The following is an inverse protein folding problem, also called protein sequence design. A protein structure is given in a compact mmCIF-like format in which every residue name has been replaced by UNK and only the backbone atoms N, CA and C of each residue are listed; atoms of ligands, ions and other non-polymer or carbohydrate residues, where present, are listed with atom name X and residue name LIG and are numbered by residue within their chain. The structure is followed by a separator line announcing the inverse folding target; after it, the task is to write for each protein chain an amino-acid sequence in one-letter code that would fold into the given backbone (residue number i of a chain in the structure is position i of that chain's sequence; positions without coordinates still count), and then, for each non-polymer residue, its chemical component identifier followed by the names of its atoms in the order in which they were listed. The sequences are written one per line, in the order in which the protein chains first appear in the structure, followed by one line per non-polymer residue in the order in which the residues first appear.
data_IF_853823993285
#
_entry.id   IF_853823993285
#
_cell.length_a   1.000
_cell.length_b   1.000
_cell.length_c   1.000
_cell.angle_alpha   90.00
_cell.angle_beta   90.00
_cell.angle_gamma   90.00
#
_symmetry.space_group_name_H-M   'P 1'
#
loop_
_entity.id
_entity.type
_entity.pdbx_description
1 polymer ?
#
# COMPACT_ATOMS: atom_id res chain seq x y z
N UNK A 1 -3.44 4.26 -2.12
CA UNK A 1 -4.57 4.59 -0.81
C UNK A 1 -5.68 3.52 -0.94
N UNK A 2 -6.21 2.82 -1.84
CA UNK A 2 -7.54 1.81 -1.91
C UNK A 2 -7.20 0.66 -1.90
N UNK A 3 -6.04 -0.19 -2.20
CA UNK A 3 -5.96 -0.96 -1.90
C UNK A 3 -5.05 -1.61 -0.22
N UNK A 4 -4.95 -0.22 0.29
CA UNK A 4 -4.09 -0.42 1.69
C UNK A 4 -5.99 -0.66 2.51
N UNK A 5 -6.90 0.39 2.21
CA UNK A 5 -8.20 0.30 3.22
C UNK A 5 -9.04 -0.76 2.96
N UNK A 6 -9.06 -1.47 1.60
CA UNK A 6 -9.74 -2.78 1.62
C UNK A 6 -9.07 -4.19 2.41
N UNK A 7 -7.10 -4.35 2.20
CA UNK A 7 -7.35 -4.41 3.34
C UNK A 7 -6.95 -4.69 4.61
N UNK A 8 -7.02 -3.41 5.53
CA UNK A 8 -7.58 -2.97 6.40
C UNK A 8 -9.14 -3.74 6.93
N UNK A 9 -9.73 -3.72 6.27
CA UNK A 9 -11.35 -4.42 6.43
C UNK A 9 -11.55 -5.36 5.89
N UNK A 10 -10.33 -6.45 5.65
CA UNK A 10 -10.34 -7.29 5.19
C UNK A 10 -10.51 -8.56 6.03
N UNK A 11 -10.83 -9.79 6.19
CA UNK A 11 -11.14 -10.69 6.81
C UNK A 11 -10.14 -12.41 5.98
N UNK A 12 -9.31 -12.10 5.23
CA UNK A 12 -9.21 -12.68 4.39
C UNK A 12 -7.40 -12.47 4.49
N UNK A 13 -6.70 -12.93 5.35
CA UNK A 13 -5.04 -12.96 5.30
C UNK A 13 -4.50 -13.62 4.39
N UNK A 14 -5.58 -13.96 2.96
CA UNK A 14 -4.74 -14.22 1.88
C UNK A 14 -4.81 -12.72 0.82
N UNK A 15 -6.33 -12.09 1.05
CA UNK A 15 -6.40 -11.04 0.41
C UNK A 15 -5.26 -9.44 1.27
N UNK A 16 -5.18 -9.68 2.44
CA UNK A 16 -3.87 -8.59 3.14
C UNK A 16 -2.87 -8.92 2.70
N UNK A 17 -2.42 -10.16 2.62
CA UNK A 17 -0.91 -10.38 2.13
C UNK A 17 -0.39 -10.14 0.71
N UNK A 18 -1.35 -10.07 -0.28
CA UNK A 18 -1.40 -9.95 -1.53
C UNK A 18 -1.28 -8.11 -1.83
N UNK A 19 -2.35 -7.71 -1.06
CA UNK A 19 -2.61 -6.27 -0.62
C UNK A 19 -1.22 -5.79 -0.51
N UNK A 20 -0.19 -6.33 1.18
CA UNK A 20 0.88 -5.92 1.27
C UNK A 20 2.17 -5.91 0.07
N UNK A 21 2.31 -6.88 -0.56
CA UNK A 21 2.66 -7.34 -1.66
C UNK A 21 2.48 -6.55 -3.09
N UNK A 22 1.58 -6.38 -3.23
CA UNK A 22 1.28 -5.29 -4.39
C UNK A 22 1.46 -3.44 -4.15
N UNK A 23 1.52 -3.92 -3.11
CA UNK A 23 2.02 -1.91 -2.29
C UNK A 23 3.28 -1.65 -2.54
N UNK A 24 3.96 -3.01 -1.40
CA UNK A 24 5.74 -2.89 -1.80
C UNK A 24 6.13 -2.82 -3.50
N UNK A 25 5.50 -3.58 -4.02
CA UNK A 25 5.68 -3.37 -5.40
C UNK A 25 6.37 -2.77 -6.58
N UNK A 26 5.04 -1.69 -5.99
CA UNK A 26 4.32 -0.31 -6.69
C UNK A 26 5.22 0.88 -6.02
N UNK A 27 6.06 0.73 -5.73
CA UNK A 27 6.63 2.03 -5.11
C UNK A 27 7.76 3.12 -5.88
N UNK A 28 8.04 2.51 -6.80
CA UNK A 28 8.98 3.00 -7.79
C UNK A 28 10.47 3.01 -7.48
N UNK A 29 10.79 1.78 -6.28
CA UNK A 29 11.72 1.89 -5.86
C UNK A 29 12.19 2.58 -4.68
N UNK A 30 11.14 3.77 -4.36
CA UNK A 30 11.31 4.57 -3.34
C UNK A 30 11.21 4.58 -2.26
N UNK A 31 10.59 3.27 -1.69
CA UNK A 31 9.76 2.71 -0.56
C UNK A 31 9.28 3.60 0.21
N UNK A 32 8.36 4.67 -0.58
CA UNK A 32 7.60 5.34 -0.26
C UNK A 32 6.10 5.02 -1.08
N UNK A 33 4.73 5.56 -0.27
CA UNK A 33 3.52 4.93 -1.11
C UNK A 33 3.59 6.39 -1.64
N UNK A 34 2.55 6.31 -3.05
CA UNK A 34 2.04 7.75 -3.77
C UNK A 34 0.49 7.65 -3.75
N UNK A 35 0.01 8.74 -4.25
CA UNK A 35 -1.49 9.36 -3.76
C UNK A 35 -2.32 8.07 -4.72
N UNK A 36 -1.74 7.80 -6.28
CA UNK A 36 -2.35 6.97 -7.04
C UNK A 36 -0.97 6.35 -8.28
N UNK A 37 -0.97 5.72 -8.47
CA UNK A 37 0.15 4.68 -9.61
C UNK A 37 -0.44 4.24 -10.49
N UNK A 38 -0.05 4.30 -11.63
CA UNK A 38 -0.39 3.51 -13.43
C UNK A 38 -0.27 2.28 -13.08
N UNK A 39 -1.40 1.50 -13.85
CA UNK A 39 -1.61 0.21 -13.63
C UNK A 39 -0.70 -0.58 -14.91
N UNK A 40 -0.44 0.56 -15.61
CA UNK A 40 0.58 0.07 -16.55
C UNK A 40 2.11 -0.37 -16.32
N UNK A 41 2.33 1.23 -15.71
CA UNK A 41 3.79 1.69 -15.13
C UNK A 41 3.92 1.77 -13.99
N UNK A 42 4.64 0.89 -12.87
CA UNK A 42 4.60 1.72 -11.25
C UNK A 42 5.76 2.76 -11.07
N UNK A 43 6.11 3.39 -12.42
CA UNK A 43 7.56 4.23 -12.64
C UNK A 43 6.75 5.57 -12.73
N UNK A 44 4.95 5.49 -13.05
CA UNK A 44 4.25 6.94 -13.24
C UNK A 44 3.30 6.81 -12.30
N UNK A 45 3.72 7.73 -11.00
CA UNK A 45 2.89 8.14 -10.34
C UNK A 45 2.64 9.68 -9.88
N UNK A 46 1.81 9.88 -8.85
CA UNK A 46 1.44 11.10 -8.32
C UNK A 46 1.85 11.55 -6.81
N UNK A 47 2.47 12.80 -6.22
CA UNK A 47 2.89 12.93 -5.20
C UNK A 47 4.08 11.80 -4.97
N UNK A 48 5.70 12.13 -5.02
CA UNK A 48 6.77 11.39 -4.81
C UNK A 48 6.43 11.78 -3.13
N UNK A 49 6.04 12.26 -2.19
CA UNK A 49 5.86 12.41 -0.81
C UNK A 49 4.60 12.41 -0.35
N UNK A 50 4.08 11.70 0.34
CA UNK A 50 2.49 11.61 0.68
C UNK A 50 2.47 11.01 2.05
N UNK A 51 2.70 11.56 2.98
CA UNK A 51 2.67 11.28 4.87
C UNK A 51 1.92 10.37 5.13
N UNK A 52 0.32 11.25 4.75
CA UNK A 52 -0.98 10.17 5.16
C UNK A 52 -1.00 9.26 4.57
N UNK A 53 -0.62 8.76 2.78
CA UNK A 53 -0.87 7.40 2.58
C UNK A 53 0.49 6.24 3.25
N UNK A 54 1.32 6.81 3.52
CA UNK A 54 2.83 6.27 4.27
C UNK A 54 2.30 6.04 5.42
N UNK A 55 1.44 6.59 6.25
CA UNK A 55 0.64 6.43 7.63
C UNK A 55 -0.31 5.63 7.54
N UNK A 56 -1.17 5.20 6.33
CA UNK A 56 -2.24 4.34 6.38
C UNK A 56 -1.44 2.89 6.15
N UNK A 57 -0.81 2.66 5.47
CA UNK A 57 0.01 1.37 4.92
C UNK A 57 0.74 1.11 6.31
N UNK A 58 1.22 1.81 7.11
CA UNK A 58 2.05 1.78 8.17
C UNK A 58 1.04 0.61 9.19
N UNK A 59 -0.02 1.43 9.46
CA UNK A 59 -1.12 1.08 10.36
C UNK A 59 -1.30 -0.29 9.49
N UNK A 60 -1.59 -0.44 8.28
CA UNK A 60 -1.70 -2.04 7.94
C UNK A 60 -1.22 -2.66 8.02
N UNK A 61 0.34 -2.95 8.32
CA UNK A 61 1.48 -3.71 8.71
C UNK A 61 1.34 -3.76 9.75
N UNK A 62 1.11 -2.82 11.12
CA UNK A 62 0.92 -3.38 12.44
C UNK A 62 -0.48 -4.08 12.66
N UNK A 63 -1.22 -3.29 12.26
CA UNK A 63 -2.18 -4.24 12.64
C UNK A 63 -1.95 -6.00 12.02
N UNK A 64 -1.66 -6.29 10.89
CA UNK A 64 -1.17 -7.36 10.50
C UNK A 64 -0.32 -8.15 11.47
N UNK A 65 0.44 -7.52 11.83
CA UNK A 65 1.60 -8.50 13.25
C UNK A 65 0.84 -8.63 14.23
N UNK A 66 -0.29 -8.26 14.68
CA UNK A 66 -0.83 -7.93 16.03
C UNK A 66 -1.77 -8.59 16.21
N UNK A 67 -2.38 -9.11 14.71
CA UNK A 67 -3.39 -9.95 14.42
C UNK A 67 -3.09 -11.30 14.54
#
# INVERSE_FOLDING_TARGET
MAVAVRAITSTDRTEVHDAIRRLASTTAGLGLMHESVSTADPATFTRPWFAWCNGVVAELIIDTVQR
#
